data_IF_353000974227
#
_entry.id   IF_353000974227
#
_cell.length_a   1.000
_cell.length_b   1.000
_cell.length_c   1.000
_cell.angle_alpha   90.00
_cell.angle_beta   90.00
_cell.angle_gamma   90.00
#
_symmetry.space_group_name_H-M   'P 1'
#
loop_
_entity.id
_entity.type
_entity.pdbx_description
1 polymer ?
#
# COMPACT_ATOMS: atom_id res chain seq x y z
N UNK A 1 -4.43 -30.17 12.54
CA UNK A 1 -3.22 -30.56 11.69
C UNK A 1 -3.34 -31.13 10.39
N UNK A 2 -2.90 -31.07 9.40
CA UNK A 2 -2.91 -31.60 7.61
C UNK A 2 -1.80 -32.13 7.26
N UNK A 3 -1.46 -32.96 7.46
CA UNK A 3 -0.06 -33.52 6.96
C UNK A 3 -0.26 -33.88 5.41
N UNK A 4 -1.32 -33.98 5.38
CA UNK A 4 -2.09 -34.29 3.21
C UNK A 4 -1.42 -33.01 2.89
N UNK A 5 -1.79 -32.07 3.26
CA UNK A 5 -2.19 -30.71 2.51
C UNK A 5 -0.50 -29.88 2.41
N UNK A 6 0.24 -30.34 3.55
CA UNK A 6 1.61 -30.28 3.70
C UNK A 6 2.59 -30.54 2.78
N UNK A 7 1.95 -32.18 2.45
CA UNK A 7 2.98 -33.02 1.17
C UNK A 7 2.73 -32.26 0.11
N UNK A 8 1.54 -31.38 -0.31
CA UNK A 8 0.35 -31.29 -1.53
C UNK A 8 1.63 -29.75 -1.38
N UNK A 9 1.78 -28.87 -0.85
CA UNK A 9 2.44 -27.88 -0.56
C UNK A 9 4.01 -28.07 -0.85
N UNK A 10 4.76 -28.35 -0.52
CA UNK A 10 5.85 -29.25 -0.47
C UNK A 10 5.79 -30.03 -2.08
N UNK A 11 5.31 -30.73 -2.39
CA UNK A 11 5.03 -31.08 -3.90
C UNK A 11 5.47 -30.41 -5.02
N UNK A 12 4.62 -29.28 -5.04
CA UNK A 12 4.21 -28.32 -5.65
C UNK A 12 5.34 -27.21 -5.69
N UNK A 13 5.91 -26.65 -4.27
CA UNK A 13 6.75 -25.98 -4.15
C UNK A 13 8.55 -26.76 -5.52
N UNK A 14 8.53 -27.77 -4.76
CA UNK A 14 9.54 -28.71 -5.37
C UNK A 14 9.76 -28.43 -6.97
N UNK A 15 8.71 -28.75 -7.50
CA UNK A 15 8.03 -28.70 -8.83
C UNK A 15 8.43 -27.63 -9.10
N UNK A 16 8.22 -26.97 -8.67
CA UNK A 16 8.77 -25.28 -9.05
C UNK A 16 7.28 -25.19 -10.01
N UNK A 17 5.77 -25.37 -9.56
CA UNK A 17 4.71 -24.70 -9.62
C UNK A 17 4.16 -23.75 -9.16
N UNK A 18 4.42 -23.75 -7.68
CA UNK A 18 4.25 -22.33 -6.73
C UNK A 18 5.11 -21.67 -6.42
N UNK A 19 5.22 -20.65 -6.69
CA UNK A 19 5.85 -19.47 -5.81
C UNK A 19 5.55 -18.81 -4.24
N UNK A 20 6.20 -19.17 -3.31
CA UNK A 20 5.95 -18.29 -2.06
C UNK A 20 6.61 -17.07 -1.42
N UNK A 21 5.95 -16.38 -1.58
CA UNK A 21 6.37 -14.75 -1.16
C UNK A 21 7.74 -15.14 -0.12
N UNK A 22 8.36 -13.98 -0.30
CA UNK A 22 9.85 -13.98 0.56
C UNK A 22 8.78 -14.23 2.50
N UNK A 23 8.28 -13.58 2.71
CA UNK A 23 7.60 -13.58 4.41
C UNK A 23 6.98 -14.90 4.95
N UNK A 24 6.34 -15.81 3.55
CA UNK A 24 6.09 -16.76 3.64
C UNK A 24 7.02 -17.96 3.89
N UNK A 25 8.46 -17.76 3.19
CA UNK A 25 9.61 -19.19 3.23
C UNK A 25 10.27 -18.29 4.49
N UNK A 26 10.51 -16.84 4.75
CA UNK A 26 11.73 -16.83 5.88
C UNK A 26 10.91 -16.96 7.60
N UNK A 27 9.43 -16.56 7.41
CA UNK A 27 9.14 -16.66 8.36
C UNK A 27 8.04 -17.80 9.12
N UNK A 28 7.60 -18.85 8.46
CA UNK A 28 6.35 -19.86 8.21
C UNK A 28 7.27 -21.04 9.36
N UNK A 29 6.83 -21.04 10.79
CA UNK A 29 7.21 -22.22 11.53
C UNK A 29 8.22 -21.65 11.99
N UNK A 30 8.70 -20.36 12.25
CA UNK A 30 10.11 -19.42 12.94
C UNK A 30 9.08 -18.34 14.04
N UNK A 31 9.60 -17.55 15.25
CA UNK A 31 9.28 -16.74 15.95
C UNK A 31 9.35 -15.01 15.20
N UNK A 32 9.99 -15.45 14.26
CA UNK A 32 10.58 -14.07 13.21
C UNK A 32 9.63 -13.23 12.76
N UNK A 33 8.85 -12.99 12.99
CA UNK A 33 7.12 -12.10 12.51
C UNK A 33 6.78 -12.76 11.90
N UNK A 34 5.50 -12.09 10.60
CA UNK A 34 4.32 -12.92 10.25
C UNK A 34 4.61 -13.27 8.95
N UNK A 35 4.36 -14.49 8.37
CA UNK A 35 3.94 -15.12 6.83
C UNK A 35 3.12 -14.04 5.72
N UNK A 36 2.94 -12.55 6.56
CA UNK A 36 2.41 -11.91 5.19
C UNK A 36 3.09 -10.90 4.65
N UNK A 37 2.92 -10.74 3.02
CA UNK A 37 3.84 -9.91 2.42
C UNK A 37 3.44 -8.54 2.79
N UNK A 38 2.24 -7.68 2.87
CA UNK A 38 1.51 -6.50 2.54
C UNK A 38 0.69 -6.55 3.51
N UNK A 39 0.61 -5.34 3.80
CA UNK A 39 -0.62 -4.62 4.55
C UNK A 39 -1.47 -3.33 4.26
N UNK A 40 -2.51 -2.98 4.54
CA UNK A 40 -2.72 -1.60 3.71
C UNK A 40 -3.62 -0.73 5.29
N UNK A 41 -3.53 0.39 5.58
CA UNK A 41 -4.16 1.12 7.14
C UNK A 41 -4.76 2.78 6.25
N UNK A 42 -5.74 2.98 6.31
CA UNK A 42 -6.26 4.07 6.33
C UNK A 42 -6.45 5.22 7.63
N UNK A 43 -5.52 6.35 7.55
CA UNK A 43 -5.28 7.22 8.33
C UNK A 43 -6.71 8.41 8.70
N UNK A 44 -7.28 7.92 9.94
CA UNK A 44 -8.24 9.13 10.32
C UNK A 44 -7.72 10.63 10.53
N UNK A 45 -8.38 12.14 9.83
CA UNK A 45 -8.37 13.15 10.33
C UNK A 45 -8.19 13.42 11.95
N UNK A 46 -7.49 12.89 12.83
CA UNK A 46 -7.36 13.34 13.92
C UNK A 46 -5.77 12.98 14.21
N UNK A 47 -4.84 14.01 15.09
CA UNK A 47 -4.14 13.59 16.12
C UNK A 47 -3.48 11.95 16.71
N UNK A 48 -4.80 11.78 17.14
CA UNK A 48 -4.82 10.31 17.93
C UNK A 48 -4.92 9.78 16.48
N UNK A 49 -5.78 9.66 15.69
CA UNK A 49 -5.60 8.58 14.30
C UNK A 49 -4.81 8.46 13.79
N UNK A 50 -3.58 9.99 13.45
CA UNK A 50 -2.35 9.45 12.97
C UNK A 50 -1.34 9.26 13.52
N UNK A 51 -1.22 8.90 14.87
CA UNK A 51 -0.60 8.41 15.81
C UNK A 51 -0.81 7.04 15.75
N UNK A 52 -2.02 6.70 16.26
CA UNK A 52 -2.43 5.08 15.92
C UNK A 52 -2.12 4.63 14.57
N UNK A 53 -1.73 5.29 13.63
CA UNK A 53 -1.60 4.59 12.48
C UNK A 53 0.11 4.49 11.95
N UNK A 54 0.67 5.46 12.81
CA UNK A 54 2.30 5.54 13.08
C UNK A 54 2.49 4.39 13.29
N UNK A 55 1.86 4.27 15.02
CA UNK A 55 2.35 2.84 15.72
C UNK A 55 2.31 1.91 15.11
N UNK A 56 1.21 1.47 13.97
CA UNK A 56 0.73 0.64 13.22
C UNK A 56 1.93 0.30 12.66
N UNK A 57 2.06 1.37 11.87
CA UNK A 57 3.35 1.61 10.69
C UNK A 57 4.47 0.51 11.31
N UNK A 58 4.93 1.28 12.26
CA UNK A 58 6.30 0.84 13.19
C UNK A 58 6.15 -0.93 13.82
N UNK A 59 4.96 -1.31 14.14
CA UNK A 59 4.83 -2.40 14.33
C UNK A 59 4.87 -3.57 13.31
N UNK A 60 4.48 -2.97 12.35
CA UNK A 60 4.17 -4.14 10.92
C UNK A 60 5.76 -3.44 10.00
N UNK A 61 6.41 -2.44 10.50
CA UNK A 61 7.45 -2.36 9.42
C UNK A 61 8.93 -3.42 10.03
N UNK A 62 8.78 -3.06 11.72
CA UNK A 62 9.87 -4.11 12.05
C UNK A 62 10.11 -5.68 11.90
N UNK A 63 8.06 -5.78 11.65
CA UNK A 63 8.27 -7.39 11.06
C UNK A 63 8.62 -7.59 9.65
N UNK A 64 9.04 -6.59 9.26
CA UNK A 64 9.05 -7.07 7.14
C UNK A 64 8.55 -6.74 6.69
N UNK A 65 6.91 -6.48 7.30
CA UNK A 65 6.03 -6.19 6.76
C UNK A 65 5.87 -4.66 5.16
N UNK A 66 5.43 -4.70 4.69
CA UNK A 66 5.16 -3.68 3.20
C UNK A 66 3.71 -3.44 3.61
N UNK A 67 3.42 -1.69 4.10
CA UNK A 67 2.63 -1.08 4.23
C UNK A 67 2.00 -0.23 3.17
N UNK A 68 0.95 -0.25 2.90
CA UNK A 68 0.01 0.67 1.74
C UNK A 68 -0.49 1.95 3.05
N UNK A 69 -0.32 3.20 3.16
CA UNK A 69 -0.82 3.97 3.58
C UNK A 69 -2.05 4.97 2.76
N UNK A 70 -3.12 5.53 3.38
CA UNK A 70 -3.95 5.59 2.99
C UNK A 70 -3.91 7.73 3.98
N UNK A 71 -3.28 8.80 3.21
CA UNK A 71 -3.75 9.84 4.05
C UNK A 71 -4.67 11.18 2.91
N UNK A 72 -5.23 10.61 2.21
CA UNK A 72 -6.48 11.38 1.70
C UNK A 72 -7.54 11.82 2.62
N UNK A 73 -7.60 11.23 3.77
CA UNK A 73 -8.88 11.67 5.00
C UNK A 73 -8.11 13.06 5.46
N UNK A 74 -6.75 13.30 6.02
CA UNK A 74 -6.00 14.29 6.47
C UNK A 74 -6.37 15.41 5.67
N UNK A 75 -6.88 16.85 6.60
CA UNK A 75 -7.20 17.82 6.14
C UNK A 75 -6.05 18.24 5.61
N UNK A 76 -6.33 19.15 4.46
CA UNK A 76 -5.24 19.56 3.73
C UNK A 76 -4.52 21.61 4.73
N UNK A 77 -3.31 21.50 3.86
CA UNK A 77 -2.49 22.72 4.99
C UNK A 77 -3.25 23.94 4.90
N UNK A 78 -3.52 24.64 5.87
CA UNK A 78 -4.40 26.35 5.91
C UNK A 78 -5.56 25.69 6.21
N UNK A 79 -6.42 24.22 6.40
CA UNK A 79 -7.20 23.98 7.18
C UNK A 79 -7.49 24.58 8.61
N UNK A 80 -8.47 25.23 9.03
CA UNK A 80 -8.48 25.80 10.47
C UNK A 80 -8.96 24.40 11.17
N UNK A 81 -8.06 24.41 12.78
CA UNK A 81 -8.35 23.34 13.73
C UNK A 81 -8.58 24.30 14.74
N UNK A 82 -9.78 23.50 15.10
CA UNK A 82 -10.58 24.45 16.44
C UNK A 82 -10.04 24.33 17.31
N UNK A 83 -9.44 25.47 18.00
CA UNK A 83 -9.32 25.83 19.45
C UNK A 83 -7.78 25.76 19.21
N UNK A 84 -6.81 25.51 18.15
CA UNK A 84 -5.04 24.69 17.98
C UNK A 84 -4.76 25.61 16.70
N UNK A 85 -5.39 27.07 15.94
CA UNK A 85 -4.38 27.53 14.38
C UNK A 85 -4.97 26.95 13.17
N UNK A 86 -3.83 26.49 12.43
CA UNK A 86 -4.28 25.73 11.17
C UNK A 86 -3.18 24.34 11.21
N UNK A 87 -4.04 23.44 9.72
CA UNK A 87 -2.85 22.23 9.31
C UNK A 87 -1.80 22.56 8.59
N UNK A 88 -0.98 21.88 8.74
CA UNK A 88 0.21 22.18 7.99
C UNK A 88 0.05 20.96 6.69
N UNK A 89 -0.77 20.31 6.59
CA UNK A 89 -1.38 19.44 5.67
C UNK A 89 -0.39 18.33 6.20
N UNK A 90 -1.04 17.48 4.59
CA UNK A 90 -0.12 15.71 4.63
C UNK A 90 1.11 15.42 4.85
N UNK A 91 1.98 16.68 4.07
CA UNK A 91 3.45 16.48 4.25
C UNK A 91 4.27 15.84 5.04
N UNK A 92 4.00 16.66 6.36
CA UNK A 92 4.49 16.86 7.68
C UNK A 92 4.48 15.14 8.18
N UNK A 93 3.29 14.83 8.35
CA UNK A 93 2.83 13.46 8.84
C UNK A 93 3.56 12.11 7.70
N UNK A 94 3.52 12.46 6.69
CA UNK A 94 4.80 11.74 5.89
C UNK A 94 6.02 11.86 6.23
N UNK A 95 6.52 12.80 6.35
CA UNK A 95 8.07 12.64 7.13
C UNK A 95 8.02 11.69 8.67
N UNK A 96 7.01 12.01 9.20
CA UNK A 96 6.98 11.05 10.33
C UNK A 96 7.03 9.37 10.21
N UNK A 97 6.08 9.10 8.99
CA UNK A 97 6.03 7.97 8.72
C UNK A 97 7.47 7.25 8.08
N UNK A 98 7.94 7.74 7.83
CA UNK A 98 9.09 7.51 6.77
C UNK A 98 10.29 7.33 7.69
N UNK A 99 10.59 8.58 8.94
CA UNK A 99 11.37 8.65 10.45
C UNK A 99 10.99 7.34 10.69
N UNK A 100 9.65 6.46 11.03
CA UNK A 100 9.50 5.48 11.81
C UNK A 100 10.00 4.77 11.42
N UNK A 101 9.77 4.39 9.70
CA UNK A 101 10.20 2.88 9.47
C UNK A 101 11.48 3.22 9.21
N UNK A 102 12.48 4.31 8.88
CA UNK A 102 13.97 4.37 9.30
C UNK A 102 14.23 3.80 10.26
N UNK A 103 13.53 4.16 11.74
CA UNK A 103 13.77 3.83 12.89
C UNK A 103 13.82 2.21 13.32
N UNK A 104 12.39 1.92 12.62
CA UNK A 104 12.51 0.15 13.05
C UNK A 104 12.92 -0.86 12.22
N UNK A 105 14.09 -0.27 11.42
CA UNK A 105 14.19 -1.02 10.27
C UNK A 105 15.79 -1.55 11.16
N UNK A 106 15.99 -2.34 11.79
CA UNK A 106 16.58 -2.92 12.67
C UNK A 106 17.49 -4.51 12.22
N UNK A 107 17.98 -4.19 11.25
CA UNK A 107 19.03 -5.83 11.15
C UNK A 107 17.85 -6.81 10.34
N UNK A 108 16.71 -7.04 10.20
CA UNK A 108 15.60 -7.81 9.55
C UNK A 108 16.31 -8.15 8.79
N UNK A 109 16.03 -9.37 8.39
CA UNK A 109 16.31 -10.45 7.02
C UNK A 109 15.64 -9.65 5.31
N UNK A 110 14.06 -9.25 5.77
CA UNK A 110 13.69 -8.05 5.38
C UNK A 110 13.30 -6.97 5.72
N UNK A 111 13.49 -5.49 5.18
CA UNK A 111 13.35 -4.22 5.45
C UNK A 111 11.90 -3.67 5.17
N UNK A 112 11.47 -3.70 6.17
CA UNK A 112 10.21 -2.72 6.14
C UNK A 112 9.94 -1.61 5.17
N UNK A 113 8.85 -1.24 4.62
CA UNK A 113 8.30 -0.21 3.82
C UNK A 113 7.34 0.23 3.82
N UNK A 114 7.04 1.86 3.55
CA UNK A 114 5.61 2.00 3.18
C UNK A 114 5.52 2.73 1.69
N UNK A 115 4.09 2.28 0.94
CA UNK A 115 3.33 3.45 0.06
C UNK A 115 2.90 4.32 0.91
N UNK A 116 2.72 5.71 0.48
CA UNK A 116 1.18 6.86 0.75
C UNK A 116 1.12 6.62 -0.41
N UNK A 117 -0.75 7.20 -0.35
CA UNK A 117 -1.65 6.88 -0.99
C UNK A 117 -2.92 8.40 -0.82
N UNK A 118 -2.45 9.12 -1.88
CA UNK A 118 -3.39 10.16 -1.80
C UNK A 118 -4.07 10.40 -3.03
N UNK A 119 -5.47 11.05 -2.37
CA UNK A 119 -6.48 10.85 -3.69
C UNK A 119 -5.75 12.74 -4.70
N UNK A 120 -6.08 12.46 -6.18
CA UNK A 120 -5.90 13.32 -6.80
C UNK A 120 -6.65 14.99 -7.13
N UNK A 121 -7.31 14.99 -6.38
CA UNK A 121 -8.45 15.68 -6.10
C UNK A 121 -7.65 16.32 -4.42
N UNK A 122 -6.98 15.98 -4.00
CA UNK A 122 -6.82 16.41 -1.96
C UNK A 122 -5.80 18.13 -2.73
N UNK A 123 -6.02 19.03 -2.25
CA UNK A 123 -5.46 20.12 -2.29
C UNK A 123 -3.98 20.21 -2.30
N UNK A 124 -3.58 19.94 -0.80
CA UNK A 124 -2.02 19.47 -1.24
C UNK A 124 -1.21 18.09 -2.04
N UNK A 125 -1.83 17.83 -3.37
CA UNK A 125 -1.38 16.89 -4.52
C UNK A 125 0.05 17.72 -4.54
N UNK A 126 -0.05 18.71 -4.81
CA UNK A 126 1.47 19.54 -5.44
C UNK A 126 2.17 19.51 -4.92
N UNK A 127 2.33 19.70 -3.47
CA UNK A 127 3.40 19.24 -2.89
C UNK A 127 3.68 17.88 -2.22
N UNK A 128 2.67 17.10 -2.36
CA UNK A 128 3.04 15.74 -2.05
C UNK A 128 3.85 15.24 -3.54
N UNK A 129 3.55 15.40 -4.56
CA UNK A 129 4.37 15.18 -5.63
C UNK A 129 5.72 15.80 -5.73
N UNK A 130 5.94 16.66 -5.40
CA UNK A 130 7.41 16.99 -4.50
C UNK A 130 8.25 16.15 -4.06
N UNK A 131 7.51 15.25 -3.00
CA UNK A 131 8.58 14.52 -2.11
C UNK A 131 9.49 13.44 -2.91
N UNK A 132 9.56 13.14 -3.65
CA UNK A 132 10.81 12.00 -4.46
C UNK A 132 11.21 13.00 -5.74
N UNK A 133 11.49 14.07 -5.66
CA UNK A 133 12.09 14.87 -6.47
C UNK A 133 13.47 14.78 -6.10
N UNK A 134 14.36 15.11 -6.87
CA UNK A 134 15.70 15.19 -6.37
C UNK A 134 16.57 16.46 -5.24
N UNK A 135 15.17 17.53 -6.06
CA UNK A 135 15.57 18.44 -5.06
C UNK A 135 14.90 18.74 -4.00
N UNK A 136 14.08 17.95 -3.55
CA UNK A 136 13.39 17.25 -2.61
C UNK A 136 14.53 16.72 -1.08
N UNK A 137 13.52 16.27 -0.13
CA UNK A 137 14.45 15.56 1.34
C UNK A 137 15.16 14.18 0.62
N UNK A 138 16.39 14.37 0.16
CA UNK A 138 17.42 13.06 -0.30
C UNK A 138 17.36 11.53 0.77
N UNK A 139 16.89 12.05 1.67
CA UNK A 139 16.78 10.56 2.96
C UNK A 139 15.44 10.09 3.03
N UNK A 140 14.37 10.52 2.37
CA UNK A 140 13.02 9.96 2.20
C UNK A 140 13.00 8.79 1.25
N UNK A 141 13.72 7.77 1.58
CA UNK A 141 13.92 6.46 0.61
C UNK A 141 13.31 5.10 1.12
N UNK A 142 12.23 5.53 1.95
CA UNK A 142 11.20 4.09 1.94
C UNK A 142 10.07 4.35 1.92
N UNK A 143 9.47 5.58 1.50
CA UNK A 143 8.17 5.90 0.93
C UNK A 143 7.69 5.80 -0.36
N UNK A 144 7.42 4.56 -0.98
CA UNK A 144 7.26 5.10 -2.37
C UNK A 144 5.42 6.06 -2.71
N UNK A 145 5.10 6.62 -3.66
CA UNK A 145 4.16 7.73 -3.51
C UNK A 145 2.85 7.02 -4.42
N UNK A 146 1.86 7.10 -3.77
CA UNK A 146 0.54 6.40 -4.77
C UNK A 146 -0.14 7.18 -5.00
N UNK A 147 -0.41 7.30 -6.60
CA UNK A 147 -2.04 8.26 -6.97
C UNK A 147 -2.94 7.84 -6.84
N UNK A 148 -4.62 7.58 -6.24
CA UNK A 148 -5.47 7.50 -6.32
C UNK A 148 -6.26 8.56 -7.15
N UNK A 149 -6.18 7.99 -8.51
CA UNK A 149 -7.28 8.78 -9.63
C UNK A 149 -8.34 8.66 -10.04
N UNK A 150 -9.21 9.34 -9.69
CA UNK A 150 -10.85 9.53 -9.87
C UNK A 150 -11.02 10.26 -11.32
N UNK A 151 -11.59 9.61 -12.03
CA UNK A 151 -11.77 10.07 -13.75
C UNK A 151 -11.72 11.10 -13.69
N UNK A 152 -10.67 11.62 -14.47
CA UNK A 152 -10.59 12.91 -14.65
C UNK A 152 -11.81 13.47 -16.08
N UNK A 153 -12.72 13.68 -15.33
CA UNK A 153 -14.66 13.86 -15.90
C UNK A 153 -14.50 15.31 -16.27
N UNK A 154 -13.61 16.13 -15.64
CA UNK A 154 -13.84 17.49 -16.05
C UNK A 154 -12.22 17.58 -16.84
N UNK A 155 -12.28 18.37 -18.03
CA UNK A 155 -11.18 18.77 -18.40
C UNK A 155 -10.93 20.43 -18.76
N UNK A 156 -10.90 20.43 -17.31
CA UNK A 156 -10.87 21.62 -16.56
C UNK A 156 -9.50 22.08 -16.71
N UNK A 157 -8.88 23.17 -16.64
CA UNK A 157 -7.22 23.18 -16.58
C UNK A 157 -6.55 23.36 -15.63
N UNK A 158 -7.11 23.25 -14.21
CA UNK A 158 -6.41 22.73 -13.25
C UNK A 158 -5.99 21.37 -13.16
N UNK A 159 -7.39 21.00 -13.66
CA UNK A 159 -6.93 19.10 -13.74
C UNK A 159 -5.75 18.57 -14.91
N UNK A 160 -5.90 19.04 -15.71
CA UNK A 160 -4.87 18.94 -16.71
C UNK A 160 -3.57 19.27 -16.92
N UNK A 161 -3.15 20.29 -15.87
CA UNK A 161 -2.62 20.90 -15.23
C UNK A 161 -1.34 19.68 -14.22
N UNK A 162 -2.56 19.26 -13.29
CA UNK A 162 -2.18 18.20 -11.89
C UNK A 162 -1.85 16.81 -12.49
N UNK A 163 -2.37 16.46 -13.87
CA UNK A 163 -2.41 15.17 -14.30
C UNK A 163 -0.70 15.37 -15.35
N UNK A 164 -0.65 16.41 -16.17
CA UNK A 164 0.34 16.44 -16.57
C UNK A 164 1.88 16.55 -15.42
N UNK A 165 1.86 17.07 -14.38
CA UNK A 165 3.01 17.20 -13.32
C UNK A 165 2.78 15.62 -12.30
N UNK A 166 1.89 14.67 -12.21
CA UNK A 166 1.77 13.46 -12.31
C UNK A 166 2.92 12.62 -13.38
N UNK A 167 2.56 12.93 -14.45
CA UNK A 167 3.03 12.32 -15.63
C UNK A 167 4.32 12.51 -15.44
N UNK A 168 5.03 14.01 -15.61
CA UNK A 168 6.07 14.58 -15.28
C UNK A 168 6.91 14.19 -14.53
N UNK A 169 6.38 14.07 -13.13
CA UNK A 169 7.13 13.18 -12.06
C UNK A 169 7.48 11.87 -11.88
N UNK A 170 6.26 11.07 -12.56
CA UNK A 170 6.48 9.90 -13.33
C UNK A 170 7.61 9.83 -13.75
N UNK A 171 7.83 10.29 -14.94
CA UNK A 171 8.83 10.47 -15.81
C UNK A 171 10.31 10.54 -15.40
N UNK A 172 10.38 11.58 -14.21
CA UNK A 172 11.49 12.03 -13.61
C UNK A 172 11.88 10.97 -12.40
N UNK A 173 11.24 10.30 -11.53
CA UNK A 173 11.35 9.44 -10.22
C UNK A 173 10.90 8.10 -10.39
N UNK A 174 10.01 7.83 -11.36
CA UNK A 174 9.60 6.64 -11.53
C UNK A 174 8.03 6.31 -10.85
N UNK A 175 7.72 7.28 -9.88
CA UNK A 175 6.57 7.49 -9.03
C UNK A 175 6.04 8.54 -9.48
N UNK A 176 4.25 8.92 -8.83
CA UNK A 176 3.94 8.17 -8.65
C UNK A 176 3.41 7.35 -8.73
N UNK A 177 3.19 5.54 -8.44
CA UNK A 177 2.11 4.84 -9.09
C UNK A 177 0.72 5.44 -9.51
N UNK A 178 -0.11 5.08 -10.16
CA UNK A 178 -1.55 5.50 -10.43
C UNK A 178 -2.78 3.93 -10.22
N UNK A 179 -3.68 4.57 -9.48
CA UNK A 179 -4.34 3.77 -9.22
C UNK A 179 -5.54 4.44 -9.39
N UNK A 180 -6.63 3.91 -10.72
CA UNK A 180 -7.22 4.67 -10.97
C UNK A 180 -9.09 4.05 -10.54
N UNK A 181 -9.19 4.48 -9.18
CA UNK A 181 -10.24 3.99 -8.21
C UNK A 181 -11.39 3.69 -8.69
N UNK A 182 -11.81 4.80 -9.18
CA UNK A 182 -13.28 4.55 -9.67
C UNK A 182 -13.26 3.10 -10.35
N UNK A 183 -12.86 2.68 -11.48
CA UNK A 183 -12.47 1.66 -12.66
C UNK A 183 -12.37 0.11 -10.79
N UNK A 184 -11.86 0.42 -10.56
CA UNK A 184 -11.47 -0.94 -9.64
C UNK A 184 -12.53 -0.59 -8.66
N UNK A 185 -13.56 0.32 -8.05
CA UNK A 185 -14.92 0.39 -7.59
C UNK A 185 -15.89 -0.25 -8.53
N UNK A 186 -16.14 -0.06 -9.78
CA UNK A 186 -16.78 -0.03 -10.56
C UNK A 186 -16.88 -1.87 -10.73
N UNK A 187 -15.28 -2.57 -10.71
CA UNK A 187 -15.71 -4.11 -10.67
C UNK A 187 -15.42 -4.93 -9.61
N UNK A 188 -15.45 -3.74 -8.54
CA UNK A 188 -15.61 -4.62 -7.14
C UNK A 188 -16.39 -6.14 -6.85
N UNK A 189 -16.25 -6.93 -6.08
CA UNK A 189 -16.91 -8.01 -5.62
C UNK A 189 -18.13 -7.73 -5.49
N UNK A 190 -19.31 -8.54 -5.36
CA UNK A 190 -20.76 -8.58 -5.32
C UNK A 190 -20.65 -8.52 -3.84
N UNK A 191 -19.90 -9.05 -3.02
CA UNK A 191 -19.76 -8.69 -1.40
C UNK A 191 -19.91 -7.09 -0.89
N UNK A 192 -19.02 -6.50 -1.59
CA UNK A 192 -18.59 -5.14 -1.68
C UNK A 192 -19.52 -4.13 -1.94
N UNK A 193 -20.37 -4.60 -3.17
CA UNK A 193 -21.42 -3.74 -3.61
C UNK A 193 -22.34 -3.69 -2.25
N UNK A 194 -22.75 -5.19 -2.03
CA UNK A 194 -24.05 -4.83 -0.91
C UNK A 194 -24.03 -4.64 -0.27
N UNK A 195 -22.60 -3.79 0.77
CA UNK A 195 -22.38 -3.54 1.95
C UNK A 195 -21.75 -2.16 1.75
N UNK A 196 -21.81 -1.32 0.59
CA UNK A 196 -21.10 -0.39 0.30
C UNK A 196 -19.61 -0.45 0.51
N UNK A 197 -19.04 -0.85 -0.02
CA UNK A 197 -17.69 -0.97 0.97
C UNK A 197 -16.30 -0.69 -0.41
N UNK A 198 -16.11 0.87 -0.42
CA UNK A 198 -15.37 1.05 -1.69
C UNK A 198 -13.42 0.69 -1.07
N UNK A 199 -12.91 0.75 -2.21
CA UNK A 199 -11.51 0.54 -2.40
C UNK A 199 -10.83 1.99 -2.35
N UNK A 200 -9.74 2.58 -1.76
CA UNK A 200 -9.58 3.37 -1.51
C UNK A 200 -8.34 3.74 -2.07
N UNK A 201 -7.30 2.62 -1.41
CA UNK A 201 -5.73 2.77 -1.62
C UNK A 201 -5.10 1.30 -1.90
N UNK A 202 -4.46 1.18 -2.63
CA UNK A 202 -3.44 -0.18 -3.00
C UNK A 202 -2.57 -0.09 -1.45
N UNK A 203 -2.10 -1.64 -1.51
CA UNK A 203 -0.62 -2.30 -1.05
C UNK A 203 0.65 -1.37 -1.73
N UNK A 204 1.52 -1.68 -1.23
CA UNK A 204 3.05 -1.24 -1.66
C UNK A 204 3.09 -1.36 -3.48
N UNK A 205 2.99 -2.89 -3.47
CA UNK A 205 3.10 -2.89 -4.97
C UNK A 205 1.79 -2.52 -5.86
N UNK A 206 1.04 -2.51 -5.33
CA UNK A 206 -0.26 -1.69 -6.00
C UNK A 206 -1.05 -2.90 -6.94
N UNK A 207 -0.99 -3.95 -6.36
CA UNK A 207 -1.48 -5.11 -6.98
C UNK A 207 -3.01 -5.52 -5.95
N UNK A 208 -2.99 -5.25 -4.71
CA UNK A 208 -3.93 -5.32 -4.01
C UNK A 208 -5.04 -4.25 -4.11
N UNK A 209 -6.44 -4.39 -4.27
CA UNK A 209 -7.52 -3.67 -4.18
C UNK A 209 -8.74 -3.58 -2.99
N UNK A 210 -8.28 -3.98 -1.76
CA UNK A 210 -8.96 -4.69 -0.74
C UNK A 210 -9.32 -3.40 -0.11
N UNK A 211 -10.74 -3.31 0.63
CA UNK A 211 -11.74 -2.67 1.73
C UNK A 211 -10.53 -2.19 2.91
N UNK A 212 -10.36 -0.96 3.25
CA UNK A 212 -9.78 -0.55 4.46
C UNK A 212 -10.36 0.28 4.74
N UNK A 213 -10.29 0.64 6.36
CA UNK A 213 -11.16 2.04 6.93
C UNK A 213 -10.16 2.18 8.10
N UNK A 214 -11.01 3.34 9.16
CA UNK A 214 -10.22 3.22 10.47
C UNK A 214 -10.17 2.35 11.55
N UNK A 215 -11.24 0.84 11.16
CA UNK A 215 -11.50 -0.04 12.19
C UNK A 215 -10.58 -1.46 11.69
N UNK A 216 -10.41 -1.40 10.07
CA UNK A 216 -9.86 -2.52 9.43
C UNK A 216 -8.60 -2.10 8.34
N UNK A 217 -7.85 -2.85 8.93
CA UNK A 217 -6.69 -2.99 8.03
C UNK A 217 -7.03 -4.52 7.00
N UNK A 218 -5.99 -4.20 5.73
CA UNK A 218 -6.31 -5.03 4.59
C UNK A 218 -4.72 -5.90 5.11
N UNK A 219 -4.94 -7.27 5.15
CA UNK A 219 -3.56 -8.12 4.87
C UNK A 219 -3.04 -8.82 3.47
N UNK A 220 -1.99 -9.40 2.96
CA UNK A 220 -2.14 -9.76 1.62
C UNK A 220 -0.81 -11.21 2.43
N UNK A 221 -1.30 -12.34 2.04
CA UNK A 221 -0.24 -13.23 1.47
C UNK A 221 -0.40 -14.22 0.31
N UNK A 222 0.39 -13.76 -0.40
CA UNK A 222 1.22 -13.56 -1.60
C UNK A 222 1.63 -14.71 -1.91
N UNK A 223 0.90 -15.51 -2.89
CA UNK A 223 1.87 -16.74 -3.68
C UNK A 223 1.35 -16.49 -5.35
N UNK A 224 2.32 -17.04 -5.99
CA UNK A 224 2.08 -17.13 -7.56
C UNK A 224 2.36 -18.18 -8.28
N UNK A 225 1.81 -18.68 -9.17
CA UNK A 225 1.95 -19.90 -10.19
C UNK A 225 3.02 -19.50 -11.25
N UNK A 226 3.52 -20.43 -11.31
CA UNK A 226 4.42 -20.89 -12.64
C UNK A 226 4.00 -21.54 -13.76
N UNK A 227 3.71 -20.11 -14.48
CA UNK A 227 2.74 -20.24 -16.30
C UNK A 227 3.94 -20.70 -17.57
N UNK A 228 5.19 -20.26 -16.71
CA UNK A 228 5.70 -21.62 -17.67
C UNK A 228 5.55 -23.01 -17.40
N UNK A 229 5.36 -23.61 -16.46
CA UNK A 229 5.16 -24.96 -16.20
C UNK A 229 3.41 -25.42 -16.21
N UNK A 230 2.58 -24.51 -16.79
CA UNK A 230 1.07 -24.41 -17.10
C UNK A 230 0.69 -26.01 -17.43
N UNK A 231 1.13 -26.21 -18.41
CA UNK A 231 0.69 -27.95 -18.98
C UNK A 231 1.61 -28.99 -17.82
N UNK A 232 2.02 -28.98 -17.01
CA UNK A 232 2.30 -29.82 -15.99
C UNK A 232 1.61 -29.69 -14.86
N UNK A 233 0.72 -28.39 -14.72
CA UNK A 233 0.05 -28.33 -13.03
C UNK A 233 -1.34 -27.79 -13.48
N UNK A 234 -2.11 -27.88 -14.79
CA UNK A 234 -3.16 -26.94 -14.96
C UNK A 234 -4.53 -28.32 -15.01
N UNK A 235 -4.38 -29.63 -15.39
CA UNK A 235 -4.93 -30.69 -14.98
C UNK A 235 -5.20 -31.50 -13.38
N UNK A 236 -4.26 -30.84 -12.72
CA UNK A 236 -3.83 -30.93 -11.07
C UNK A 236 -5.20 -30.31 -10.20
N UNK A 237 -5.09 -30.65 -9.04
CA UNK A 237 -5.48 -29.92 -7.70
C UNK A 237 -4.63 -28.84 -7.31
N UNK A 238 -3.60 -28.29 -7.99
CA UNK A 238 -2.87 -27.31 -7.37
C UNK A 238 -3.48 -25.87 -7.49
N UNK A 239 -4.28 -25.61 -7.87
CA UNK A 239 -5.21 -24.42 -8.19
C UNK A 239 -5.96 -24.54 -7.14
N UNK A 240 -6.70 -25.48 -6.59
CA UNK A 240 -8.06 -25.79 -5.51
C UNK A 240 -7.09 -25.97 -4.39
N UNK A 241 -6.37 -26.41 -4.16
CA UNK A 241 -5.36 -26.83 -3.09
C UNK A 241 -4.65 -25.59 -2.14
#
# INVERSE_FOLDING_TARGET
NRPDLANKFFKYIWNGWIGLASPVLSNTGTDRGLPISCFGIDTPDSVRGIGLTNAELMKLTALGGGVGISVSRIRPRGTQITGNGTSEGVVPWCKIYDSSIIATNQGSVRRGAASVNLDINHPDIEEFLQIRRPKGDPNRQCLNLHQCVKKLEQRDEKSMRIWLEILKTRMETGEPYIMFKDNVNKANPLAYMMNNLDVTMTNICSEITLFTDEEHSFICCLSSLNLAKYDEWKDTDAVET
#
